data_IF_113262591896
#
_entry.id   IF_113262591896
#
_cell.length_a   1.000
_cell.length_b   1.000
_cell.length_c   1.000
_cell.angle_alpha   90.00
_cell.angle_beta   90.00
_cell.angle_gamma   90.00
#
_symmetry.space_group_name_H-M   'P 1'
#
loop_
_entity.id
_entity.type
_entity.pdbx_description
1 polymer ?
#
# COMPACT_ATOMS: atom_id res chain seq x y z
N UNK A 1 34.71 -23.73 1.06
CA UNK A 1 33.84 -23.14 0.43
C UNK A 1 33.93 -21.69 0.60
N UNK A 2 33.81 -20.45 -0.92
CA UNK A 2 34.30 -19.08 0.01
C UNK A 2 33.28 -18.44 0.79
N UNK A 3 33.62 -17.62 1.78
CA UNK A 3 33.30 -16.96 2.83
C UNK A 3 31.45 -15.94 2.32
N UNK A 4 31.80 -15.95 1.28
CA UNK A 4 30.57 -15.05 0.21
C UNK A 4 29.25 -15.95 -0.18
N UNK A 5 30.02 -17.17 -0.54
CA UNK A 5 28.96 -18.67 -0.95
C UNK A 5 28.39 -19.00 0.47
N UNK A 6 28.82 -18.78 1.45
CA UNK A 6 28.31 -19.04 2.86
C UNK A 6 27.33 -18.14 3.07
N UNK A 7 27.65 -17.42 3.30
CA UNK A 7 26.76 -15.77 3.57
C UNK A 7 25.73 -15.62 2.99
N UNK A 8 25.75 -15.68 1.44
CA UNK A 8 24.66 -16.02 0.87
C UNK A 8 23.27 -16.98 1.06
N UNK A 9 24.16 -18.59 0.94
CA UNK A 9 23.52 -19.15 1.69
C UNK A 9 22.43 -18.86 2.95
N UNK A 10 23.59 -18.49 4.05
CA UNK A 10 22.47 -18.49 5.58
C UNK A 10 21.67 -16.99 5.06
N UNK A 11 21.89 -16.20 4.23
CA UNK A 11 20.97 -15.08 3.85
C UNK A 11 19.40 -15.28 3.38
N UNK A 12 19.65 -16.62 2.51
CA UNK A 12 18.57 -17.22 1.43
C UNK A 12 17.82 -18.12 2.32
N UNK A 13 18.33 -18.94 3.87
CA UNK A 13 17.64 -19.96 4.46
C UNK A 13 17.17 -18.66 5.11
N UNK A 14 17.41 -17.45 6.00
CA UNK A 14 16.64 -16.82 6.53
C UNK A 14 15.49 -16.21 6.18
N UNK A 15 15.94 -15.68 4.74
CA UNK A 15 14.61 -14.82 4.07
C UNK A 15 13.46 -15.65 3.62
N UNK A 16 14.00 -17.13 3.60
CA UNK A 16 12.63 -18.41 3.88
C UNK A 16 11.98 -18.34 4.78
N UNK A 17 12.34 -17.63 6.11
CA UNK A 17 11.75 -18.14 7.27
C UNK A 17 10.55 -16.23 7.41
N UNK A 18 11.22 -15.82 6.42
CA UNK A 18 10.43 -14.41 6.44
C UNK A 18 9.21 -14.57 5.62
N UNK A 19 8.67 -15.69 5.74
CA UNK A 19 6.87 -15.95 5.24
C UNK A 19 5.78 -14.95 5.75
N UNK A 20 5.49 -14.52 5.91
CA UNK A 20 4.30 -13.97 6.36
C UNK A 20 2.93 -15.22 7.48
N UNK A 21 2.82 -15.07 8.60
CA UNK A 21 2.67 -15.92 9.46
C UNK A 21 1.03 -16.29 8.56
N UNK A 22 0.89 -17.49 7.66
CA UNK A 22 -0.70 -17.95 7.69
C UNK A 22 -1.00 -18.96 8.36
N UNK A 23 -2.25 -19.28 8.46
CA UNK A 23 -3.10 -20.78 9.03
C UNK A 23 -2.99 -21.84 7.73
N UNK A 24 -2.28 -22.92 8.35
CA UNK A 24 -2.26 -23.95 7.63
C UNK A 24 -3.45 -24.95 7.34
N UNK A 25 -4.51 -24.90 8.49
CA UNK A 25 -5.77 -25.36 8.39
C UNK A 25 -6.85 -24.42 8.00
N UNK A 26 -6.45 -23.25 8.12
CA UNK A 26 -7.68 -22.07 7.52
C UNK A 26 -7.65 -22.37 5.45
N UNK A 27 -8.77 -22.19 5.06
CA UNK A 27 -8.87 -22.00 3.85
C UNK A 27 -9.51 -20.81 3.11
N UNK A 28 -8.56 -20.41 2.19
CA UNK A 28 -9.17 -18.63 1.28
C UNK A 28 -8.72 -17.72 2.13
N UNK A 29 -9.41 -16.88 2.30
CA UNK A 29 -9.03 -15.29 3.63
C UNK A 29 -8.81 -16.02 5.05
N UNK A 30 -9.52 -16.50 5.32
CA UNK A 30 -9.04 -17.13 7.13
C UNK A 30 -7.33 -17.57 7.11
N UNK A 31 -7.06 -18.04 5.96
CA UNK A 31 -5.14 -18.70 6.06
C UNK A 31 -4.81 -17.45 5.94
N UNK A 32 -4.73 -16.06 5.33
CA UNK A 32 -4.01 -14.75 5.65
C UNK A 32 -4.20 -13.91 6.41
N UNK A 33 -5.28 -14.37 7.54
CA UNK A 33 -5.54 -13.27 8.34
C UNK A 33 -4.87 -12.01 8.52
N UNK A 34 -3.78 -12.09 9.12
CA UNK A 34 -2.82 -11.26 10.07
C UNK A 34 -2.84 -10.26 8.47
N UNK A 35 -2.19 -11.14 7.33
CA UNK A 35 -1.66 -10.27 6.24
C UNK A 35 -3.05 -9.58 5.67
N UNK A 36 -4.63 -10.09 5.47
CA UNK A 36 -5.58 -9.29 4.92
C UNK A 36 -6.06 -7.82 5.90
N UNK A 37 -5.61 -8.13 7.25
CA UNK A 37 -6.51 -7.63 8.35
C UNK A 37 -5.28 -5.77 8.05
N UNK A 38 -3.86 -6.10 8.28
CA UNK A 38 -3.18 -5.28 7.52
C UNK A 38 -3.29 -4.30 6.29
N UNK A 39 -3.66 -5.18 4.96
CA UNK A 39 -3.91 -4.84 4.15
C UNK A 39 -5.27 -4.23 3.42
N UNK A 40 -6.26 -4.44 4.42
CA UNK A 40 -7.85 -4.00 4.58
C UNK A 40 -7.22 -2.32 5.07
N UNK A 41 -6.47 -1.80 6.02
CA UNK A 41 -6.67 -1.15 6.83
C UNK A 41 -5.53 0.39 5.60
N UNK A 42 -4.54 -0.11 5.22
CA UNK A 42 -3.78 0.54 3.98
C UNK A 42 -5.00 0.67 2.88
N UNK A 43 -5.38 0.02 2.67
CA UNK A 43 -6.04 0.13 1.23
C UNK A 43 -7.55 1.19 1.94
N UNK A 44 -7.74 1.05 2.80
CA UNK A 44 -8.75 2.69 3.52
C UNK A 44 -8.46 3.50 3.70
N UNK A 45 -7.00 3.78 3.77
CA UNK A 45 -6.33 4.66 3.81
C UNK A 45 -5.89 5.44 2.40
N UNK A 46 -5.52 4.24 1.87
CA UNK A 46 -5.26 5.04 0.17
C UNK A 46 -6.90 5.74 -0.50
N UNK A 47 -7.46 4.82 -0.36
CA UNK A 47 -8.97 5.18 -0.22
C UNK A 47 -9.68 7.19 -0.05
N UNK A 48 -8.90 6.83 1.70
CA UNK A 48 -10.05 8.36 2.11
C UNK A 48 -8.81 9.26 1.69
N UNK A 49 -7.56 9.15 1.17
CA UNK A 49 -6.28 10.16 1.13
C UNK A 49 -6.75 10.24 -0.67
N UNK A 50 -6.82 9.59 -1.27
CA UNK A 50 -7.44 9.44 -2.53
C UNK A 50 -8.47 10.52 -2.79
N UNK A 51 -9.41 10.12 -2.30
CA UNK A 51 -10.82 11.32 -2.44
C UNK A 51 -10.42 12.53 -1.83
N UNK A 52 -9.74 12.92 -0.28
CA UNK A 52 -9.65 14.14 0.09
C UNK A 52 -8.67 14.88 -1.33
N UNK A 53 -7.93 14.22 -1.66
CA UNK A 53 -6.76 14.77 -2.64
C UNK A 53 -8.03 14.92 -4.04
N UNK A 54 -8.32 14.14 -4.36
CA UNK A 54 -9.62 14.54 -5.66
C UNK A 54 -10.51 15.88 -5.44
N UNK A 55 -11.11 16.10 -3.95
CA UNK A 55 -11.85 16.73 -3.42
C UNK A 55 -11.14 18.15 -3.71
N UNK A 56 -10.23 18.33 -3.15
CA UNK A 56 -9.49 19.65 -3.36
C UNK A 56 -9.10 20.27 -4.32
N UNK A 57 -8.32 18.72 -5.55
CA UNK A 57 -8.35 19.32 -6.68
C UNK A 57 -9.57 20.14 -7.70
N UNK A 58 -10.23 19.15 -7.85
CA UNK A 58 -11.84 19.76 -8.28
C UNK A 58 -11.91 20.98 -7.38
N UNK A 59 -11.86 20.95 -6.14
CA UNK A 59 -12.82 22.47 -5.70
C UNK A 59 -11.12 23.45 -6.31
N UNK A 60 -10.00 23.73 -5.89
CA UNK A 60 -9.17 24.41 -6.42
C UNK A 60 -9.42 24.87 -8.27
N UNK A 61 -9.67 23.87 -8.93
CA UNK A 61 -9.77 23.88 -10.51
C UNK A 61 -10.78 24.96 -10.41
N UNK A 62 -12.14 24.55 -10.10
CA UNK A 62 -13.49 25.26 -10.32
C UNK A 62 -13.15 27.08 -9.78
N UNK A 63 -12.48 26.95 -8.90
CA UNK A 63 -12.30 28.31 -7.82
C UNK A 63 -11.55 29.17 -8.94
N UNK A 64 -9.91 28.39 -9.61
CA UNK A 64 -9.28 29.28 -10.03
C UNK A 64 -9.94 29.67 -12.04
N UNK A 65 -10.77 28.62 -12.22
CA UNK A 65 -11.33 29.03 -13.60
C UNK A 65 -12.36 30.06 -13.22
N UNK A 66 -13.17 29.79 -12.20
CA UNK A 66 -13.95 31.29 -11.62
C UNK A 66 -13.12 32.31 -11.56
N UNK A 67 -11.86 32.68 -10.94
CA UNK A 67 -10.98 33.85 -10.38
C UNK A 67 -10.57 34.27 -12.32
N UNK A 68 -10.26 33.46 -13.16
CA UNK A 68 -9.81 33.56 -13.93
C UNK A 68 -10.75 34.60 -15.16
N UNK A 69 -11.94 33.73 -15.70
CA UNK A 69 -13.50 34.07 -15.89
C UNK A 69 -13.44 35.70 -15.58
N UNK A 70 -13.41 36.17 -14.00
CA UNK A 70 -13.76 37.24 -13.44
C UNK A 70 -12.46 38.49 -13.73
N UNK A 71 -10.99 37.82 -14.31
CA UNK A 71 -9.95 38.52 -14.71
C UNK A 71 -10.02 38.67 -15.95
N UNK A 72 -10.04 38.27 -16.63
CA UNK A 72 -9.96 38.11 -18.08
C UNK A 72 -11.43 38.25 -18.56
N UNK A 73 -12.62 38.13 -18.33
CA UNK A 73 -13.97 38.50 -18.85
C UNK A 73 -14.15 39.84 -18.47
#
# INVERSE_FOLDING_TARGET
MSRMRAYVGEVLIELKKATWPWDSKGKGFAKYKELNDSTIVVLIAMLLLGAFVAFFDTFFREAFQAVTHLLVG
#
